data_IF_332627693114
#
_entry.id   IF_332627693114
#
_cell.length_a   1.000
_cell.length_b   1.000
_cell.length_c   1.000
_cell.angle_alpha   90.00
_cell.angle_beta   90.00
_cell.angle_gamma   90.00
#
_symmetry.space_group_name_H-M   'P 1'
#
loop_
_entity.id
_entity.type
_entity.pdbx_description
1 polymer ?
#
# COMPACT_ATOMS: atom_id res chain seq x y z
N UNK A 1 22.56 7.83 -41.95
CA UNK A 1 21.09 7.96 -41.08
C UNK A 1 19.68 7.81 -42.25
N UNK A 2 18.56 7.26 -41.85
CA UNK A 2 18.74 6.42 -41.57
C UNK A 2 17.28 5.91 -42.17
N UNK A 3 17.04 5.88 -43.33
CA UNK A 3 15.36 5.16 -43.57
C UNK A 3 14.57 4.13 -42.96
N UNK A 4 15.77 3.17 -42.22
CA UNK A 4 15.00 2.05 -41.72
C UNK A 4 14.39 2.29 -40.22
N UNK A 5 14.61 3.95 -39.79
CA UNK A 5 13.95 4.28 -38.53
C UNK A 5 12.98 5.06 -38.70
N UNK A 6 12.31 5.32 -39.80
CA UNK A 6 10.95 6.11 -39.81
C UNK A 6 9.82 4.64 -40.05
N UNK A 7 10.21 3.78 -40.69
CA UNK A 7 9.54 2.30 -41.08
C UNK A 7 9.01 1.91 -39.80
N UNK A 8 10.34 1.48 -39.02
CA UNK A 8 9.55 0.98 -37.72
C UNK A 8 8.60 1.75 -36.73
N UNK A 9 8.86 3.37 -36.92
CA UNK A 9 8.22 3.83 -36.03
C UNK A 9 6.59 4.06 -36.69
N UNK A 10 6.72 4.11 -37.70
CA UNK A 10 5.14 4.40 -38.25
C UNK A 10 4.56 2.62 -38.05
N UNK A 11 5.09 1.85 -38.41
CA UNK A 11 4.43 0.69 -38.21
C UNK A 11 3.49 0.61 -36.74
N UNK A 12 4.50 0.66 -35.54
CA UNK A 12 4.81 1.05 -34.02
C UNK A 12 3.18 1.96 -34.06
N UNK A 13 3.33 3.06 -34.40
CA UNK A 13 2.22 4.30 -34.74
C UNK A 13 0.99 3.56 -35.20
N UNK A 14 1.21 3.23 -36.23
CA UNK A 14 0.01 2.69 -37.06
C UNK A 14 -0.73 1.18 -36.22
N UNK A 15 -0.33 0.86 -35.58
CA UNK A 15 -0.54 -0.39 -34.72
C UNK A 15 -1.39 0.39 -33.44
N UNK A 16 -0.42 1.24 -32.69
CA UNK A 16 -1.34 1.87 -31.75
C UNK A 16 -2.79 2.63 -32.31
N UNK A 17 -2.75 3.27 -33.05
CA UNK A 17 -3.84 3.63 -33.64
C UNK A 17 -5.13 3.03 -33.99
N UNK A 18 -4.57 1.66 -34.58
CA UNK A 18 -5.45 0.58 -34.55
C UNK A 18 -6.29 -0.31 -33.56
N UNK A 19 -5.51 -0.45 -32.54
CA UNK A 19 -5.37 -0.91 -30.45
C UNK A 19 -6.68 0.04 -30.40
N UNK A 20 -6.11 1.49 -30.60
CA UNK A 20 -6.96 2.61 -29.88
C UNK A 20 -8.42 2.74 -30.55
N UNK A 21 -8.51 2.28 -31.76
CA UNK A 21 -9.78 2.66 -32.36
C UNK A 21 -10.51 0.70 -32.50
N UNK A 22 -10.04 -0.09 -32.22
CA UNK A 22 -10.85 -1.67 -32.30
C UNK A 22 -11.30 -2.04 -31.03
N UNK A 23 -11.26 -1.15 -30.26
CA UNK A 23 -11.85 -1.58 -28.44
C UNK A 23 -11.25 -2.46 -27.95
N UNK A 24 -11.21 -2.08 -26.34
CA UNK A 24 -10.63 -2.70 -25.44
C UNK A 24 -11.48 -4.29 -25.88
N UNK A 25 -10.20 -5.45 -25.76
CA UNK A 25 -10.36 -6.48 -26.10
C UNK A 25 -11.83 -7.09 -24.60
N UNK A 26 -12.53 -8.20 -25.09
CA UNK A 26 -13.35 -8.66 -24.14
C UNK A 26 -12.65 -8.93 -23.34
N UNK A 27 -12.74 -8.98 -21.75
CA UNK A 27 -11.94 -9.18 -20.44
C UNK A 27 -12.85 -10.03 -20.53
N UNK A 28 -12.48 -11.39 -20.57
CA UNK A 28 -12.85 -12.54 -19.71
C UNK A 28 -13.03 -12.62 -18.40
N UNK A 29 -14.62 -12.31 -17.95
CA UNK A 29 -14.94 -11.94 -16.84
C UNK A 29 -14.74 -12.85 -15.67
N UNK A 30 -13.70 -12.63 -14.82
CA UNK A 30 -13.16 -14.06 -13.62
C UNK A 30 -14.54 -14.02 -12.93
N UNK A 31 -15.30 -14.65 -13.07
CA UNK A 31 -16.64 -14.59 -12.16
C UNK A 31 -16.20 -14.35 -10.76
N UNK A 32 -17.33 -13.53 -10.18
CA UNK A 32 -16.47 -13.55 -8.62
C UNK A 32 -16.89 -14.50 -7.59
N UNK A 33 -17.62 -15.31 -8.15
CA UNK A 33 -17.73 -16.47 -7.07
C UNK A 33 -16.82 -17.40 -7.10
N UNK A 34 -15.77 -17.27 -8.25
CA UNK A 34 -15.11 -18.67 -8.49
C UNK A 34 -14.39 -18.34 -7.81
N UNK A 35 -13.72 -16.81 -7.45
CA UNK A 35 -12.33 -16.51 -6.90
C UNK A 35 -13.03 -16.15 -5.21
N UNK A 36 -14.10 -16.34 -5.04
CA UNK A 36 -14.74 -15.96 -3.51
C UNK A 36 -14.56 -17.22 -2.65
N UNK A 37 -15.42 -18.38 -3.19
CA UNK A 37 -15.16 -19.70 -3.14
C UNK A 37 -13.68 -20.77 -2.89
N UNK A 38 -12.50 -20.20 -3.63
CA UNK A 38 -11.01 -20.40 -3.11
C UNK A 38 -10.97 -20.20 -1.92
N UNK A 39 -11.27 -18.79 -1.25
CA UNK A 39 -10.82 -18.50 -0.19
C UNK A 39 -11.01 -19.00 1.06
N UNK A 40 -11.30 -20.47 0.92
CA UNK A 40 -11.99 -21.27 1.67
C UNK A 40 -11.45 -22.75 2.60
N UNK A 41 -9.84 -22.62 2.50
CA UNK A 41 -8.70 -23.09 3.17
C UNK A 41 -8.70 -22.94 4.57
N UNK A 42 -10.17 -22.61 5.31
CA UNK A 42 -10.29 -21.79 6.36
C UNK A 42 -10.13 -22.76 7.43
N UNK A 43 -9.11 -23.17 7.59
CA UNK A 43 -8.51 -24.27 9.04
C UNK A 43 -8.32 -23.71 10.04
N UNK A 44 -7.99 -22.05 9.92
CA UNK A 44 -7.69 -21.80 11.22
C UNK A 44 -8.43 -19.95 11.74
N UNK A 45 -9.29 -20.16 10.89
CA UNK A 45 -10.01 -19.20 11.18
C UNK A 45 -9.25 -17.29 11.14
N UNK A 46 -10.37 -16.56 11.48
CA UNK A 46 -9.64 -15.56 11.05
C UNK A 46 -8.44 -14.67 12.32
N UNK A 47 -8.66 -15.54 13.16
CA UNK A 47 -7.02 -15.36 14.49
C UNK A 47 -5.98 -16.09 14.30
N UNK A 48 -6.29 -17.44 13.38
CA UNK A 48 -5.03 -17.75 12.97
C UNK A 48 -4.76 -17.44 12.08
N UNK A 49 -5.05 -16.64 10.68
CA UNK A 49 -5.05 -15.47 9.84
C UNK A 49 -3.90 -14.41 10.39
N UNK A 50 -4.55 -14.11 11.32
CA UNK A 50 -4.10 -12.93 12.07
C UNK A 50 -2.24 -12.94 12.85
N UNK A 51 -2.60 -14.47 13.21
CA UNK A 51 -1.50 -14.88 14.31
C UNK A 51 -0.48 -15.01 13.30
N UNK A 52 -0.87 -15.86 12.25
CA UNK A 52 0.45 -16.05 10.89
C UNK A 52 0.65 -15.35 10.17
N UNK A 53 0.45 -14.06 10.24
CA UNK A 53 0.79 -12.80 9.24
C UNK A 53 1.60 -12.20 9.96
N UNK A 54 1.67 -12.21 11.80
CA UNK A 54 2.31 -11.65 12.10
C UNK A 54 4.04 -12.41 12.61
N UNK A 55 3.84 -13.44 12.45
CA UNK A 55 4.70 -14.60 12.19
C UNK A 55 5.74 -14.36 11.08
N UNK A 56 5.06 -14.15 10.13
CA UNK A 56 5.52 -14.02 9.08
C UNK A 56 6.27 -12.48 8.53
N UNK A 57 5.76 -11.76 9.61
CA UNK A 57 6.26 -9.96 9.36
C UNK A 57 7.28 -10.30 10.52
N UNK A 58 6.68 -10.55 11.49
CA UNK A 58 8.11 -10.43 12.07
C UNK A 58 9.51 -11.62 11.89
N UNK A 59 9.35 -12.65 10.79
CA UNK A 59 10.58 -13.09 10.16
C UNK A 59 10.76 -12.40 9.35
N UNK A 60 10.00 -11.58 8.32
CA UNK A 60 10.45 -10.10 7.14
C UNK A 60 11.30 -8.84 8.47
N UNK A 61 11.50 -8.70 9.59
CA UNK A 61 11.73 -7.95 10.65
C UNK A 61 11.18 -6.91 10.57
N UNK A 62 9.56 -6.91 9.96
CA UNK A 62 8.65 -5.43 10.12
C UNK A 62 8.05 -5.98 11.56
N UNK A 63 7.78 -4.70 12.22
CA UNK A 63 6.94 -4.60 13.32
C UNK A 63 5.50 -5.19 13.47
N UNK A 64 4.93 -5.92 14.21
CA UNK A 64 3.38 -5.72 14.25
C UNK A 64 2.84 -5.43 15.11
N UNK A 65 1.64 -4.63 15.40
CA UNK A 65 1.15 -4.52 16.73
C UNK A 65 -0.18 -4.56 16.14
N UNK A 66 -1.10 -5.34 17.13
CA UNK A 66 -2.12 -5.63 17.09
C UNK A 66 -3.30 -5.11 18.25
N UNK A 67 -4.04 -4.69 17.80
CA UNK A 67 -4.87 -3.35 18.61
C UNK A 67 -6.66 -3.84 18.12
N UNK A 68 -7.26 -3.33 19.52
CA UNK A 68 -8.95 -4.05 19.47
C UNK A 68 -9.62 -2.75 19.35
N UNK A 69 -9.11 -1.76 19.03
CA UNK A 69 -10.20 -0.83 18.96
C UNK A 69 -9.25 0.71 17.79
N UNK A 70 -10.10 1.66 17.39
CA UNK A 70 -9.62 2.65 16.18
C UNK A 70 -8.97 3.69 17.51
N UNK A 71 -8.59 3.66 18.86
CA UNK A 71 -8.23 4.73 19.65
C UNK A 71 -6.59 4.09 19.85
N UNK A 72 -6.91 2.81 20.17
CA UNK A 72 -5.50 1.91 20.01
C UNK A 72 -4.75 1.77 18.85
N UNK A 73 -5.55 2.05 17.76
CA UNK A 73 -4.51 1.92 16.72
C UNK A 73 -3.69 3.71 16.65
N UNK A 74 -4.87 4.81 16.77
CA UNK A 74 -4.49 5.50 17.10
C UNK A 74 -3.29 6.05 17.40
N UNK A 75 -3.02 5.61 19.20
CA UNK A 75 -1.93 5.76 19.70
C UNK A 75 -0.90 5.07 19.42
N UNK A 76 -1.11 3.56 18.60
CA UNK A 76 0.21 3.27 18.27
C UNK A 76 0.83 3.44 17.21
N UNK A 77 0.29 4.42 15.80
CA UNK A 77 0.80 5.18 15.18
C UNK A 77 1.25 6.20 15.67
N UNK A 78 1.07 7.19 16.37
CA UNK A 78 1.63 8.15 17.14
C UNK A 78 3.01 7.50 17.81
N UNK A 79 2.85 6.12 18.77
CA UNK A 79 4.11 6.06 19.31
C UNK A 79 5.09 5.66 18.26
N UNK A 80 4.54 4.90 17.10
CA UNK A 80 5.57 4.54 15.92
C UNK A 80 6.54 5.67 15.72
N UNK A 81 5.38 7.14 15.50
CA UNK A 81 5.92 8.18 14.69
C UNK A 81 7.18 8.57 15.69
N UNK A 82 6.85 8.51 16.83
CA UNK A 82 7.61 9.38 18.23
C UNK A 82 8.51 8.33 18.53
N UNK A 83 8.74 7.29 18.63
CA UNK A 83 10.14 6.13 18.68
C UNK A 83 11.05 6.55 17.73
N UNK A 84 10.43 6.90 16.40
CA UNK A 84 11.02 7.30 15.22
C UNK A 84 11.99 8.54 15.13
N UNK A 85 11.58 9.10 15.94
CA UNK A 85 11.69 10.61 15.96
C UNK A 85 11.52 11.48 15.01
N UNK A 86 10.19 11.06 14.47
CA UNK A 86 9.48 11.40 13.04
C UNK A 86 8.70 12.81 13.15
N UNK A 87 9.37 14.33 12.41
CA UNK A 87 8.60 15.32 12.63
C UNK A 87 7.97 15.81 11.55
N UNK A 88 7.73 14.87 10.29
CA UNK A 88 6.79 14.90 9.38
C UNK A 88 6.35 13.34 9.07
N UNK A 89 4.93 13.32 8.42
CA UNK A 89 3.92 12.07 7.84
C UNK A 89 3.48 12.45 6.79
N UNK A 90 3.14 11.56 5.82
CA UNK A 90 2.25 11.83 4.58
C UNK A 90 1.38 10.08 5.15
N UNK A 91 -0.37 10.85 4.76
CA UNK A 91 -1.08 9.95 4.77
C UNK A 91 -1.78 9.74 3.33
N UNK A 92 -2.08 8.81 3.01
CA UNK A 92 -3.35 8.22 2.17
C UNK A 92 -4.65 9.19 2.32
N UNK A 93 -5.44 9.31 1.33
CA UNK A 93 -6.86 9.88 1.49
C UNK A 93 -7.56 9.16 1.43
N UNK A 94 -8.03 7.92 3.05
CA UNK A 94 -8.44 6.39 2.98
C UNK A 94 -9.59 6.88 4.17
N UNK A 95 -10.59 6.42 4.02
CA UNK A 95 -11.67 6.01 5.17
C UNK A 95 -11.18 5.51 6.54
N UNK A 96 -10.41 4.54 6.12
CA UNK A 96 -9.57 3.79 7.78
C UNK A 96 -8.64 4.81 8.12
N UNK A 97 -7.99 5.64 7.42
CA UNK A 97 -7.49 6.17 8.14
C UNK A 97 -7.84 7.96 8.44
N UNK A 98 -8.40 8.28 8.03
CA UNK A 98 -9.92 9.33 8.41
C UNK A 98 -10.24 8.99 9.42
N UNK A 99 -10.75 8.10 10.07
CA UNK A 99 -11.65 7.11 10.75
C UNK A 99 -10.34 7.28 12.27
N UNK A 100 -9.33 7.16 12.05
CA UNK A 100 -8.19 7.05 13.29
C UNK A 100 -8.10 8.97 13.89
N UNK A 101 -8.29 9.86 13.01
CA UNK A 101 -8.17 11.26 12.92
C UNK A 101 -6.66 11.48 13.88
N UNK A 102 -5.69 11.07 13.06
CA UNK A 102 -4.24 11.10 13.42
C UNK A 102 -3.56 12.34 13.68
N UNK A 103 -4.12 13.15 13.06
CA UNK A 103 -3.95 15.10 13.19
C UNK A 103 -3.32 15.38 14.33
N UNK A 104 -4.07 14.84 15.28
CA UNK A 104 -4.05 15.72 16.57
C UNK A 104 -2.70 14.18 17.18
N UNK A 105 -3.44 13.06 16.53
CA UNK A 105 -2.38 12.05 17.77
C UNK A 105 -0.64 12.14 17.46
N UNK A 106 -0.55 12.60 16.14
CA UNK A 106 1.18 12.89 14.98
C UNK A 106 1.75 14.32 15.89
N UNK A 107 0.58 15.39 15.89
CA UNK A 107 0.73 16.90 16.18
C UNK A 107 1.47 16.58 18.06
N UNK A 108 0.62 15.68 18.51
CA UNK A 108 1.12 15.50 20.37
C UNK A 108 2.46 14.59 20.17
N UNK A 109 2.92 13.85 19.13
CA UNK A 109 4.21 12.74 19.02
C UNK A 109 5.00 13.58 18.34
N UNK A 110 5.21 15.21 18.12
CA UNK A 110 6.20 15.77 17.41
C UNK A 110 5.72 15.94 15.49
N UNK A 111 5.10 15.14 15.44
CA UNK A 111 4.94 15.13 13.88
C UNK A 111 3.52 15.96 13.08
N UNK A 112 4.24 16.93 12.24
CA UNK A 112 3.44 17.60 11.04
C UNK A 112 2.74 16.39 9.79
N UNK A 113 1.39 16.06 10.01
CA UNK A 113 1.16 15.42 8.80
C UNK A 113 0.54 16.57 7.46
N UNK A 114 1.57 16.20 6.66
CA UNK A 114 1.73 16.67 5.23
C UNK A 114 0.20 16.21 4.54
N UNK A 115 -0.59 17.40 3.84
CA UNK A 115 -1.27 17.11 3.29
C UNK A 115 -1.36 17.67 1.67
N UNK A 116 -1.21 16.02 0.55
CA UNK A 116 -0.80 16.52 -1.01
C UNK A 116 -2.43 16.58 -0.83
N UNK A 117 -3.22 18.51 -0.88
CA UNK A 117 -4.43 18.30 -1.45
C UNK A 117 -4.11 18.96 -3.07
N UNK A 118 -4.53 18.79 -3.83
CA UNK A 118 -5.00 19.42 -4.87
C UNK A 118 -5.98 20.56 -4.58
N UNK A 119 -5.29 21.88 -4.75
CA UNK A 119 -5.91 23.14 -5.25
C UNK A 119 -6.45 23.71 -4.12
N UNK A 120 -5.45 25.16 -3.41
CA UNK A 120 -6.47 26.63 -3.93
C UNK A 120 -5.24 27.09 -4.12
N UNK A 121 -4.97 28.85 -4.78
CA UNK A 121 -3.97 29.40 -4.33
C UNK A 121 -3.85 30.35 -3.04
N UNK A 122 -2.94 29.87 -2.20
CA UNK A 122 -2.48 30.40 -1.27
C UNK A 122 -2.04 29.42 -0.13
N UNK A 123 -2.33 28.34 0.02
CA UNK A 123 -2.12 27.26 0.84
C UNK A 123 -1.12 26.58 0.47
N UNK A 124 0.06 27.24 1.01
CA UNK A 124 1.40 26.38 0.27
C UNK A 124 1.19 24.77 0.75
N UNK A 125 1.45 23.86 -0.16
CA UNK A 125 2.76 23.73 -0.77
C UNK A 125 2.01 24.60 -2.01
N UNK A 126 3.28 25.64 -2.87
CA UNK A 126 3.02 25.89 -3.86
C UNK A 126 4.17 25.20 -4.91
N UNK A 127 4.49 23.86 -4.87
CA UNK A 127 5.54 23.49 -4.87
C UNK A 127 5.08 21.79 -5.21
N UNK A 128 4.39 21.29 -3.97
CA UNK A 128 5.00 19.42 -3.97
C UNK A 128 3.66 18.65 -4.45
N UNK A 129 4.06 18.31 -5.82
CA UNK A 129 3.49 17.08 -6.09
C UNK A 129 3.42 16.14 -4.77
N UNK A 130 2.16 15.05 -4.84
CA UNK A 130 2.39 14.11 -3.66
C UNK A 130 3.51 13.13 -3.44
N UNK A 131 4.68 13.39 -4.19
CA UNK A 131 5.91 12.84 -4.73
C UNK A 131 6.78 13.83 -4.00
N UNK A 132 6.42 14.74 -3.91
CA UNK A 132 7.89 15.90 -3.12
C UNK A 132 7.24 15.78 -1.78
N UNK A 133 5.73 15.82 -1.24
CA UNK A 133 5.76 15.84 0.48
C UNK A 133 6.37 14.48 0.72
N UNK A 134 6.30 12.87 0.08
CA UNK A 134 6.54 12.13 0.40
C UNK A 134 7.92 11.54 0.70
N UNK A 135 8.61 12.43 -0.17
CA UNK A 135 9.97 12.21 0.12
C UNK A 135 10.96 13.00 0.86
N UNK A 136 9.57 14.15 1.80
CA UNK A 136 10.20 14.46 2.90
C UNK A 136 9.77 14.14 4.37
N UNK A 137 8.49 13.49 3.98
CA UNK A 137 8.02 12.75 5.68
C UNK A 137 8.99 11.84 5.56
N UNK A 138 9.20 11.49 7.20
CA UNK A 138 9.95 10.68 7.77
C UNK A 138 8.97 9.36 7.76
N UNK A 139 7.71 9.46 7.57
CA UNK A 139 6.50 8.61 8.35
C UNK A 139 5.29 8.59 6.85
N UNK A 140 5.54 7.22 6.42
CA UNK A 140 4.64 6.84 5.19
C UNK A 140 3.52 6.37 6.08
N UNK A 141 2.28 6.51 5.94
CA UNK A 141 0.80 6.25 6.41
C UNK A 141 0.10 5.77 5.43
N UNK A 142 -0.38 4.21 5.23
CA UNK A 142 -1.37 4.17 4.15
C UNK A 142 -2.36 2.86 5.25
N UNK A 143 -3.18 2.92 4.27
CA UNK A 143 -4.37 1.85 4.26
C UNK A 143 -4.29 0.51 3.80
N UNK A 144 -4.41 -0.75 3.87
CA UNK A 144 -3.90 -2.09 3.24
C UNK A 144 -5.23 -2.07 2.50
N UNK A 145 -5.16 -2.80 1.23
CA UNK A 145 -6.52 -3.24 1.00
C UNK A 145 -6.70 -4.94 0.90
N UNK A 146 -5.96 -5.85 0.94
CA UNK A 146 -5.69 -7.03 1.71
C UNK A 146 -4.25 -7.68 2.48
N UNK A 147 -4.28 -8.05 3.35
CA UNK A 147 -2.68 -8.81 3.61
C UNK A 147 -2.86 -10.49 3.41
N UNK A 148 -1.62 -10.96 2.87
CA UNK A 148 -1.77 -12.40 3.00
C UNK A 148 -0.52 -13.12 4.15
N UNK A 149 -1.58 -14.03 4.53
CA UNK A 149 -1.15 -14.32 5.95
C UNK A 149 0.37 -15.38 5.87
N UNK A 150 0.03 -16.25 4.32
CA UNK A 150 1.90 -17.31 4.43
C UNK A 150 2.46 -16.75 4.31
N UNK A 151 2.96 -15.56 3.49
CA UNK A 151 4.02 -15.02 3.21
C UNK A 151 4.26 -13.24 3.58
N UNK A 152 3.25 -12.87 4.61
CA UNK A 152 3.66 -11.71 5.05
C UNK A 152 3.34 -10.49 4.26
N UNK A 153 2.68 -10.39 3.22
CA UNK A 153 2.71 -9.59 2.30
C UNK A 153 1.41 -8.79 2.47
N UNK A 154 1.38 -7.22 2.88
CA UNK A 154 0.64 -6.53 1.92
C UNK A 154 0.03 -5.74 0.95
N UNK A 155 -1.43 -6.18 0.55
CA UNK A 155 -1.22 -5.31 -0.83
C UNK A 155 -1.92 -4.07 -0.96
N UNK A 156 -1.47 -2.99 -1.37
CA UNK A 156 -1.53 -1.31 -1.89
C UNK A 156 -2.41 -1.38 -2.95
N UNK A 157 -3.56 -1.09 -3.26
CA UNK A 157 -4.13 -0.27 -4.40
C UNK A 157 -3.68 0.98 -4.48
N UNK A 158 -3.01 1.60 -5.80
CA UNK A 158 -2.99 3.40 -6.03
C UNK A 158 -4.08 3.40 -6.32
N UNK A 159 -4.54 4.52 -6.05
CA UNK A 159 -5.72 5.40 -6.70
C UNK A 159 -5.71 7.06 -6.50
N UNK A 160 -6.80 7.91 -6.74
CA UNK A 160 -6.71 9.51 -6.27
C UNK A 160 -6.49 9.56 -5.12
N UNK A 161 -5.52 10.56 -4.43
CA UNK A 161 -4.82 10.32 -3.15
C UNK A 161 -4.69 9.62 -1.98
N UNK A 162 -4.16 8.11 -3.03
CA UNK A 162 -3.45 7.18 -2.31
C UNK A 162 -2.23 6.91 -3.60
N UNK A 163 -1.17 7.68 -3.24
CA UNK A 163 0.20 7.86 -4.22
C UNK A 163 0.98 6.32 -3.52
N UNK A 164 1.60 5.88 -4.44
CA UNK A 164 2.60 4.93 -4.27
C UNK A 164 4.13 5.56 -3.24
N UNK A 165 3.70 6.82 -3.65
CA UNK A 165 4.97 7.24 -3.14
C UNK A 165 4.93 7.49 -1.62
N UNK A 166 3.70 7.53 -0.71
CA UNK A 166 3.98 7.40 0.63
C UNK A 166 4.26 5.84 1.48
N UNK A 167 3.49 4.87 0.74
CA UNK A 167 4.71 3.45 1.07
C UNK A 167 6.19 3.13 0.44
N UNK A 168 6.32 4.10 -0.56
CA UNK A 168 7.87 3.70 -0.86
C UNK A 168 8.72 4.63 -0.32
N UNK A 169 8.65 6.56 -0.39
CA UNK A 169 9.78 7.09 0.29
C UNK A 169 9.86 7.51 1.94
N UNK A 170 8.91 7.69 2.44
CA UNK A 170 9.49 8.09 3.88
C UNK A 170 10.27 6.42 4.60
N UNK A 171 11.03 6.86 4.84
CA UNK A 171 12.09 5.89 5.83
C UNK A 171 11.18 4.76 6.86
N UNK A 172 10.33 5.20 7.56
CA UNK A 172 9.25 4.58 8.11
C UNK A 172 7.91 4.67 7.13
N UNK A 173 7.21 3.12 7.14
CA UNK A 173 5.82 2.86 6.21
C UNK A 173 5.39 2.24 7.33
N UNK A 174 4.15 2.90 7.76
CA UNK A 174 2.83 2.24 8.67
C UNK A 174 1.79 2.10 8.05
N UNK A 175 1.68 1.10 8.04
CA UNK A 175 0.02 0.54 7.30
C UNK A 175 -0.41 -0.29 8.36
N UNK A 176 -1.79 0.52 8.24
CA UNK A 176 -3.22 -0.05 8.81
C UNK A 176 -3.89 -1.16 8.15
N UNK A 177 -4.05 -2.41 8.31
CA UNK A 177 -4.68 -3.20 7.76
C UNK A 177 -5.73 -3.64 9.00
N UNK A 178 -6.97 -4.50 8.23
CA UNK A 178 -7.79 -4.45 9.52
C UNK A 178 -7.84 -6.61 9.77
N UNK A 179 -8.11 -7.02 10.47
CA UNK A 179 -8.35 -8.81 10.16
C UNK A 179 -8.96 -9.06 9.27
N UNK A 180 -10.19 -8.72 9.01
CA UNK A 180 -10.98 -9.23 7.78
C UNK A 180 -10.75 -9.31 7.23
N UNK A 181 -9.44 -8.16 6.23
CA UNK A 181 -9.04 -8.04 4.89
C UNK A 181 -7.44 -9.00 4.98
N UNK A 182 -7.03 -10.10 6.06
CA UNK A 182 -6.31 -10.94 5.91
C UNK A 182 -6.81 -12.23 5.20
N UNK A 183 -6.07 -12.71 4.08
CA UNK A 183 -6.51 -13.95 3.21
C UNK A 183 -5.66 -14.85 3.62
N UNK A 184 -5.50 -16.28 3.69
CA UNK A 184 -4.83 -17.71 3.85
C UNK A 184 -3.70 -17.21 3.10
N UNK A 185 -3.61 -17.41 1.36
CA UNK A 185 -2.31 -17.77 1.23
C UNK A 185 -2.20 -16.46 -0.30
N UNK A 186 -0.87 -16.87 -0.99
CA UNK A 186 -1.01 -16.59 -2.14
C UNK A 186 -1.60 -16.42 -3.33
N UNK A 187 -2.35 -17.44 -3.31
CA UNK A 187 -3.48 -18.47 -3.71
C UNK A 187 -4.47 -17.45 -4.15
N UNK A 188 -4.98 -17.14 -2.98
CA UNK A 188 -6.15 -16.02 -2.63
C UNK A 188 -5.76 -14.77 -4.00
N UNK A 189 -4.65 -13.98 -4.10
CA UNK A 189 -4.35 -12.89 -4.55
C UNK A 189 -5.10 -12.73 -5.73
N UNK A 190 -5.53 -13.63 -6.76
CA UNK A 190 -6.68 -13.12 -8.11
C UNK A 190 -7.76 -12.83 -7.68
N UNK A 191 -8.21 -13.38 -6.04
CA UNK A 191 -9.93 -13.25 -5.59
C UNK A 191 -9.49 -11.43 -5.05
N UNK A 192 -8.60 -11.30 -4.36
CA UNK A 192 -8.57 -10.11 -3.84
C UNK A 192 -8.42 -8.97 -4.66
N UNK A 193 -7.68 -9.12 -6.20
CA UNK A 193 -7.36 -8.54 -7.48
C UNK A 193 -8.75 -8.13 -8.13
N UNK A 194 -9.33 -9.15 -8.22
CA UNK A 194 -10.99 -9.16 -8.82
C UNK A 194 -11.45 -8.14 -7.97
N UNK A 195 -11.85 -7.95 -6.70
CA UNK A 195 -12.09 -7.05 -6.03
C UNK A 195 -12.22 -5.36 -6.14
N UNK A 196 -10.59 -5.54 -6.25
CA UNK A 196 -10.28 -4.09 -6.34
C UNK A 196 -10.36 -3.54 -7.51
N UNK A 197 -11.66 -2.97 -6.73
CA UNK A 197 -12.30 -2.00 -8.10
C UNK A 197 -12.52 -0.79 -7.86
N UNK A 198 -13.04 0.55 -8.83
CA UNK A 198 -12.97 1.70 -8.27
C UNK A 198 -14.70 1.74 -8.53
N UNK A 199 -15.41 2.98 -8.19
CA UNK A 199 -16.74 3.54 -9.05
C UNK A 199 -17.03 3.28 -10.34
N UNK A 200 -16.25 3.24 -10.75
CA UNK A 200 -16.72 2.48 -12.09
C UNK A 200 -16.26 1.34 -12.75
N UNK A 201 -15.66 0.30 -12.16
CA UNK A 201 -15.89 -1.06 -12.16
C UNK A 201 -14.33 -1.23 -12.60
N UNK A 202 -13.29 -0.30 -13.27
CA UNK A 202 -12.69 -0.27 -13.08
C UNK A 202 -11.31 -0.33 -12.32
N UNK A 203 -10.21 -1.45 -12.87
CA UNK A 203 -8.56 -2.32 -11.87
C UNK A 203 -7.96 -0.94 -11.46
N UNK A 204 -7.31 -1.26 -10.20
CA UNK A 204 -6.83 -0.06 -9.65
C UNK A 204 -5.60 0.57 -10.72
N UNK A 205 -4.97 1.75 -10.74
CA UNK A 205 -4.06 2.16 -11.49
C UNK A 205 -2.67 1.55 -11.59
N UNK A 206 -2.70 1.14 -10.43
CA UNK A 206 -1.47 0.26 -9.82
C UNK A 206 -1.88 -0.75 -8.46
N UNK A 207 -1.08 -2.20 -8.29
CA UNK A 207 -1.22 -2.79 -7.07
C UNK A 207 0.28 -2.93 -6.80
N UNK A 208 0.62 -2.71 -5.30
CA UNK A 208 1.76 -3.08 -4.65
C UNK A 208 1.85 -4.24 -3.79
N UNK A 209 2.55 -5.15 -4.10
CA UNK A 209 2.82 -6.27 -2.72
C UNK A 209 3.77 -6.14 -2.25
N UNK A 210 3.86 -5.71 -0.90
CA UNK A 210 5.17 -5.03 0.22
C UNK A 210 5.24 -6.33 1.22
N UNK A 211 6.31 -7.46 1.04
CA UNK A 211 6.74 -7.97 1.42
C UNK A 211 7.65 -7.84 2.66
N UNK A 212 7.87 -6.81 3.57
CA UNK A 212 8.61 -6.08 4.56
C UNK A 212 9.36 -5.22 4.36
N UNK A 213 10.13 -4.54 4.98
CA UNK A 213 10.75 -3.32 4.63
C UNK A 213 12.35 -3.74 3.62
N UNK A 214 12.32 -2.34 2.99
CA UNK A 214 13.08 -2.60 1.42
C UNK A 214 14.14 -3.29 1.99
N UNK A 215 14.80 -4.26 1.45
CA UNK A 215 16.11 -4.85 1.47
C UNK A 215 16.70 -5.07 0.16
N UNK A 216 17.75 -4.97 -0.32
CA UNK A 216 18.94 -5.92 -1.20
C UNK A 216 19.74 -6.78 -0.39
N UNK A 217 19.85 -7.45 -0.78
CA UNK A 217 21.24 -8.67 -0.84
C UNK A 217 21.87 -8.98 -1.29
N UNK A 218 21.95 -8.23 -2.40
CA UNK A 218 23.05 -7.88 -3.40
C UNK A 218 24.48 -6.94 -3.25
N UNK A 219 24.91 -6.82 -1.99
CA UNK A 219 26.16 -6.96 -1.73
C UNK A 219 26.72 -7.71 -0.59
N UNK A 220 27.46 -8.80 -0.67
CA UNK A 220 28.32 -9.83 -0.28
C UNK A 220 27.94 -10.43 0.98
N UNK A 221 26.18 -10.90 -0.11
CA UNK A 221 25.74 -11.30 1.57
C UNK A 221 25.08 -10.70 2.51
N UNK A 222 25.41 -9.64 2.66
CA UNK A 222 24.69 -8.94 3.98
C UNK A 222 23.51 -8.37 3.58
N UNK A 223 22.59 -8.36 4.48
CA UNK A 223 21.37 -7.93 4.11
C UNK A 223 21.15 -6.13 4.34
N UNK A 224 21.26 -5.44 3.29
CA UNK A 224 21.39 -3.91 3.29
C UNK A 224 19.74 -3.20 3.11
N UNK A 225 19.31 -2.44 4.29
CA UNK A 225 18.33 -2.14 4.06
C UNK A 225 17.91 -0.51 3.62
N UNK A 226 16.93 -0.21 2.98
CA UNK A 226 16.91 1.18 2.47
C UNK A 226 17.06 1.50 1.04
N UNK A 227 18.06 0.62 0.68
CA UNK A 227 18.32 1.22 -0.88
C UNK A 227 17.17 1.95 -1.87
N UNK A 228 16.23 1.26 -1.64
CA UNK A 228 14.77 1.42 -2.63
C UNK A 228 13.35 1.70 -2.23
N UNK A 229 13.93 1.99 -1.07
CA UNK A 229 12.21 2.32 -0.44
C UNK A 229 12.40 2.18 0.93
N UNK A 230 11.49 2.03 1.99
CA UNK A 230 11.37 2.16 3.56
C UNK A 230 12.64 1.16 3.95
N UNK A 231 12.95 1.58 5.07
CA UNK A 231 14.09 1.12 5.77
C UNK A 231 13.26 -0.03 7.26
N UNK A 232 12.26 0.51 7.32
CA UNK A 232 11.48 -0.38 8.00
C UNK A 232 9.75 -0.26 7.77
N UNK A 233 9.08 -1.13 8.25
CA UNK A 233 7.71 -1.37 8.09
C UNK A 233 7.30 -1.97 9.19
N UNK A 234 6.26 -1.15 9.77
CA UNK A 234 5.33 -1.61 10.69
C UNK A 234 3.95 -1.45 10.40
N UNK A 235 3.47 -2.70 11.23
CA UNK A 235 1.83 -2.76 10.49
C UNK A 235 0.81 -2.54 11.85
N UNK A 236 0.33 -2.07 11.89
CA UNK A 236 -0.75 -1.73 12.85
C UNK A 236 -2.04 -2.23 12.70
N UNK A 237 -2.37 -3.48 12.78
CA UNK A 237 -3.86 -4.74 12.92
C UNK A 237 -5.07 -4.63 13.20
N UNK A 238 -6.31 -3.96 13.24
CA UNK A 238 -7.46 -3.72 13.87
C UNK A 238 -8.10 -5.13 13.55
N UNK A 239 -8.56 -5.52 14.88
CA UNK A 239 -8.74 -7.05 15.12
C UNK A 239 -9.99 -6.94 16.31
N UNK A 240 -11.51 -6.19 15.81
CA UNK A 240 -12.14 -6.47 16.51
C UNK A 240 -13.23 -7.44 17.08
N UNK A 241 -12.28 -8.56 16.56
CA UNK A 241 -12.43 -9.83 17.13
C UNK A 241 -12.37 -10.68 18.63
N UNK A 242 -11.41 -9.58 18.96
CA UNK A 242 -10.64 -10.25 20.10
C UNK A 242 -10.94 -9.71 21.26
#
# INVERSE_FOLDING_TARGET
MNAAESTARENILTRLRRARHAGAPERRAVEPEAAAAALADDREGQAGRVARLEEELKKLTARFVRVTTPREAREAVAALAAEHGAASAVAWDHPLLAALDLPEALAQAGARLLHPREGEEGAACGACGTVACAAEAAVGLTAVDAAIASTGTLVLAAGPGRPRAASLLPPLHVAVVRADQIVAGLDDLPGVLARLRDEDGLPPSGVFCISGPSCTADIELVKVFGVHGPTRLAVVCLDFSA
#
